data_IF_697075281187
#
_entry.id   IF_697075281187
#
_cell.length_a   1.000
_cell.length_b   1.000
_cell.length_c   1.000
_cell.angle_alpha   90.00
_cell.angle_beta   90.00
_cell.angle_gamma   90.00
#
_symmetry.space_group_name_H-M   'P 1'
#
loop_
_entity.id
_entity.type
_entity.pdbx_description
1 polymer ?
#
# COMPACT_ATOMS: atom_id res chain seq x y z
N UNK A 1 -20.29 3.21 -20.01
CA UNK A 1 -20.73 2.26 -19.49
C UNK A 1 -20.12 1.49 -18.34
N UNK A 2 -20.97 1.39 -17.06
CA UNK A 2 -19.88 1.47 -15.72
C UNK A 2 -19.36 0.25 -16.16
N UNK A 3 -18.10 0.23 -15.36
CA UNK A 3 -17.51 -1.00 -15.09
C UNK A 3 -17.97 -1.93 -14.08
N UNK A 4 -17.74 -3.12 -14.06
CA UNK A 4 -18.00 -4.08 -13.38
C UNK A 4 -17.31 -4.17 -11.78
N UNK A 5 -17.30 -4.27 -10.85
CA UNK A 5 -16.50 -5.23 -9.98
C UNK A 5 -15.78 -6.82 -10.01
N UNK A 6 -15.33 -6.54 -9.96
CA UNK A 6 -14.48 -8.09 -10.30
C UNK A 6 -14.11 -9.04 -9.21
N UNK A 7 -15.74 -9.69 -8.69
CA UNK A 7 -16.03 -10.84 -7.84
C UNK A 7 -14.76 -11.58 -6.90
N UNK A 8 -14.09 -12.54 -7.77
CA UNK A 8 -13.28 -13.08 -7.12
C UNK A 8 -11.82 -13.38 -8.54
N UNK A 9 -11.14 -13.31 -7.66
CA UNK A 9 -9.45 -14.35 -8.33
C UNK A 9 -9.92 -15.83 -8.45
N UNK A 10 -9.20 -16.18 -9.08
CA UNK A 10 -9.79 -18.03 -9.44
C UNK A 10 -8.42 -18.57 -10.24
N UNK A 11 -7.13 -17.45 -10.06
CA UNK A 11 -6.08 -18.13 -10.70
C UNK A 11 -5.80 -17.72 -12.10
N UNK A 12 -6.37 -16.53 -12.38
CA UNK A 12 -5.98 -16.11 -13.81
C UNK A 12 -4.51 -15.41 -13.64
N UNK A 13 -3.72 -15.31 -14.69
CA UNK A 13 -2.21 -14.97 -14.99
C UNK A 13 -2.18 -13.43 -15.24
N UNK A 14 -1.36 -12.87 -14.77
CA UNK A 14 -0.88 -11.32 -15.00
C UNK A 14 -2.15 -10.85 -16.17
N UNK A 15 -1.69 -11.23 -17.26
CA UNK A 15 -2.10 -10.75 -18.59
C UNK A 15 -3.07 -11.44 -18.64
N UNK A 16 -4.31 -12.07 -18.23
CA UNK A 16 -5.79 -12.31 -18.43
C UNK A 16 -6.47 -11.55 -17.22
N UNK A 17 -5.39 -10.66 -16.26
CA UNK A 17 -6.38 -9.83 -15.11
C UNK A 17 -6.36 -8.32 -15.84
N UNK A 18 -4.85 -7.96 -16.24
CA UNK A 18 -4.55 -7.02 -17.45
C UNK A 18 -5.95 -6.71 -18.53
N UNK A 19 -5.93 -8.01 -18.93
CA UNK A 19 -6.87 -7.84 -19.96
C UNK A 19 -8.59 -7.61 -19.97
N UNK A 20 -8.63 -7.59 -18.68
CA UNK A 20 -9.66 -7.23 -18.10
C UNK A 20 -10.44 -5.37 -17.84
N UNK A 21 -9.07 -4.60 -18.02
CA UNK A 21 -9.27 -3.28 -17.51
C UNK A 21 -10.17 -2.60 -18.09
N UNK A 22 -11.23 -2.79 -19.44
CA UNK A 22 -11.80 -2.51 -20.34
C UNK A 22 -13.82 -2.92 -19.04
N UNK A 23 -13.81 -4.00 -18.52
CA UNK A 23 -14.89 -4.91 -18.07
C UNK A 23 -14.85 -4.19 -16.63
N UNK A 24 -13.79 -4.03 -15.88
CA UNK A 24 -14.04 -4.21 -14.28
C UNK A 24 -13.17 -2.85 -14.23
N UNK A 25 -13.50 -2.41 -12.66
CA UNK A 25 -13.16 -1.49 -12.41
C UNK A 25 -11.69 -1.92 -11.41
N UNK A 26 -10.92 -0.52 -11.89
CA UNK A 26 -9.20 -0.93 -11.03
C UNK A 26 -9.20 -1.36 -9.94
N UNK A 27 -9.63 -0.60 -9.03
CA UNK A 27 -9.62 -1.43 -7.42
C UNK A 27 -9.57 -2.45 -7.80
N UNK A 28 -11.02 -3.08 -8.16
CA UNK A 28 -11.11 -4.23 -8.31
C UNK A 28 -10.12 -5.31 -8.74
N UNK A 29 -9.67 -5.10 -9.99
CA UNK A 29 -8.66 -5.93 -10.88
C UNK A 29 -7.25 -5.87 -9.89
N UNK A 30 -6.84 -4.62 -8.79
CA UNK A 30 -6.05 -4.36 -7.97
C UNK A 30 -5.80 -4.95 -6.88
N UNK A 31 -7.03 -5.46 -6.38
CA UNK A 31 -7.37 -6.17 -5.09
C UNK A 31 -7.12 -8.07 -5.78
N UNK A 32 -7.20 -8.16 -7.15
CA UNK A 32 -7.28 -8.96 -7.44
C UNK A 32 -5.68 -9.46 -7.53
N UNK A 33 -5.10 -8.57 -7.70
CA UNK A 33 -3.39 -8.92 -7.81
C UNK A 33 -3.07 -9.16 -6.28
N UNK A 34 -3.60 -8.10 -5.60
CA UNK A 34 -3.11 -8.33 -3.77
C UNK A 34 -3.17 -9.86 -3.59
N UNK A 35 -4.97 -9.91 -3.72
CA UNK A 35 -4.77 -11.59 -3.48
C UNK A 35 -3.97 -12.50 -4.03
N UNK A 36 -3.76 -12.47 -5.17
CA UNK A 36 -2.88 -13.54 -6.11
C UNK A 36 -1.68 -13.25 -5.95
N UNK A 37 -0.78 -11.83 -5.50
CA UNK A 37 0.29 -12.22 -4.82
C UNK A 37 0.70 -12.41 -2.93
N UNK A 38 -0.64 -12.43 -2.43
CA UNK A 38 -0.82 -13.05 -1.40
C UNK A 38 -0.56 -14.92 -0.92
N UNK A 39 -1.59 -15.15 -2.27
CA UNK A 39 -1.43 -16.55 -2.35
C UNK A 39 0.16 -17.21 -2.69
N UNK A 40 0.92 -16.57 -3.49
CA UNK A 40 2.25 -16.42 -3.96
C UNK A 40 3.07 -17.01 -2.88
N UNK A 41 2.55 -15.89 -1.74
CA UNK A 41 3.73 -15.57 -0.67
C UNK A 41 3.54 -16.88 0.48
N UNK A 42 2.23 -17.29 0.84
CA UNK A 42 1.95 -17.95 1.68
C UNK A 42 2.56 -19.03 1.27
N UNK A 43 2.31 -19.23 -0.04
CA UNK A 43 2.83 -21.09 -1.26
C UNK A 43 4.09 -20.67 -0.55
N UNK A 44 5.31 -20.03 -1.00
CA UNK A 44 6.73 -19.81 -1.45
C UNK A 44 7.52 -18.98 -0.27
N UNK A 45 6.69 -18.02 0.37
CA UNK A 45 7.48 -17.27 1.25
C UNK A 45 7.60 -16.13 0.78
N UNK A 46 8.02 -14.88 1.99
CA UNK A 46 7.67 -13.55 1.03
C UNK A 46 9.25 -13.07 0.21
N UNK A 47 10.06 -13.91 0.46
CA UNK A 47 11.53 -13.60 -0.40
C UNK A 47 11.37 -13.99 -2.12
N UNK A 48 10.04 -14.48 -1.88
CA UNK A 48 9.95 -15.01 -3.62
C UNK A 48 9.45 -14.58 -4.62
N UNK A 49 8.96 -13.19 -3.59
CA UNK A 49 8.04 -12.33 -3.86
C UNK A 49 9.12 -11.47 -5.06
N UNK A 50 8.60 -10.46 -6.19
CA UNK A 50 9.25 -9.25 -6.88
C UNK A 50 9.28 -8.22 -6.31
N UNK A 51 10.66 -7.65 -6.26
CA UNK A 51 9.96 -5.68 -5.81
C UNK A 51 8.62 -5.36 -6.20
N UNK A 52 8.44 -5.52 -7.57
CA UNK A 52 7.19 -5.15 -7.81
C UNK A 52 5.62 -5.79 -7.66
N UNK A 53 5.81 -7.12 -6.97
CA UNK A 53 4.93 -7.63 -6.18
C UNK A 53 4.91 -7.14 -5.15
N UNK A 54 5.68 -6.72 -4.04
CA UNK A 54 5.77 -6.07 -2.90
C UNK A 54 5.48 -4.78 -3.05
N UNK A 55 5.77 -3.85 -4.00
CA UNK A 55 4.89 -2.93 -3.95
C UNK A 55 3.97 -3.02 -4.43
N UNK A 56 2.69 -3.96 -4.90
CA UNK A 56 1.22 -4.48 -4.84
C UNK A 56 0.89 -4.01 -3.53
N UNK A 57 1.44 -4.81 -2.77
CA UNK A 57 1.27 -5.73 -1.68
C UNK A 57 0.99 -3.87 -0.64
N UNK A 58 2.13 -3.32 -0.88
CA UNK A 58 2.63 -1.79 0.24
C UNK A 58 1.71 -0.82 -0.24
N UNK A 59 1.69 -0.59 -1.44
CA UNK A 59 0.11 0.21 -1.89
C UNK A 59 -1.10 -0.11 -1.04
N UNK A 60 -1.71 -1.43 -0.97
CA UNK A 60 -2.92 -1.69 -0.85
C UNK A 60 -3.25 -2.11 0.20
N UNK A 61 -1.99 -2.25 1.41
CA UNK A 61 -2.00 -2.07 2.67
C UNK A 61 -1.86 -0.60 2.90
N UNK A 62 -1.21 -0.13 2.39
CA UNK A 62 -1.79 1.50 2.51
C UNK A 62 -2.72 2.37 2.78
N UNK A 63 -3.49 2.17 0.98
CA UNK A 63 -5.09 2.41 1.01
C UNK A 63 -6.15 1.95 1.74
N UNK A 64 -6.13 0.41 1.92
CA UNK A 64 -6.66 -0.08 3.14
C UNK A 64 -7.07 0.57 4.46
N UNK A 65 -5.57 0.42 5.01
CA UNK A 65 -5.15 0.98 6.48
C UNK A 65 -5.86 1.96 6.55
N UNK A 66 -5.04 3.17 6.03
CA UNK A 66 -5.21 4.53 5.96
C UNK A 66 -6.95 4.89 5.77
N UNK A 67 -7.50 4.61 4.50
CA UNK A 67 -8.87 4.73 4.46
C UNK A 67 -9.87 4.33 5.85
N UNK A 68 -9.11 3.21 6.11
CA UNK A 68 -10.18 2.00 7.50
C UNK A 68 -9.81 2.83 8.80
N UNK A 69 -8.41 3.21 9.42
CA UNK A 69 -8.27 4.12 10.55
C UNK A 69 -6.81 5.20 10.60
N UNK A 70 -6.60 5.59 9.04
CA UNK A 70 -5.23 6.69 9.23
C UNK A 70 -4.37 5.82 9.17
N UNK A 71 -2.76 6.78 9.00
CA UNK A 71 -2.03 6.32 8.91
C UNK A 71 -1.30 5.74 10.67
N UNK A 72 -2.00 5.78 11.78
CA UNK A 72 -1.36 4.87 12.79
C UNK A 72 -2.00 3.49 12.41
N UNK A 73 -3.13 3.41 11.74
CA UNK A 73 -3.86 1.69 12.03
C UNK A 73 -2.41 1.17 10.69
N UNK A 74 -2.44 1.89 9.85
CA UNK A 74 -0.91 1.91 8.51
C UNK A 74 0.01 0.72 9.42
N UNK A 75 0.35 2.07 10.14
CA UNK A 75 1.71 1.80 10.98
C UNK A 75 1.85 0.48 12.16
N UNK A 76 0.42 0.03 12.59
CA UNK A 76 0.32 -0.84 13.90
C UNK A 76 0.01 -2.30 13.01
N UNK A 77 -0.58 -2.04 11.72
CA UNK A 77 -1.28 -3.69 11.45
C UNK A 77 -0.06 -3.97 9.84
N UNK A 78 0.37 -3.00 9.54
CA UNK A 78 1.43 -3.14 8.17
C UNK A 78 2.93 -2.90 8.40
N UNK A 79 3.75 -3.10 9.76
CA UNK A 79 4.69 -2.19 10.02
C UNK A 79 5.97 -2.88 8.99
N UNK A 80 5.61 -3.56 8.35
CA UNK A 80 6.68 -4.65 6.87
C UNK A 80 6.67 -3.23 5.96
N UNK A 81 5.27 -2.64 5.48
CA UNK A 81 5.86 -1.45 4.19
C UNK A 81 6.15 -0.59 5.31
N UNK A 82 6.58 -0.10 6.41
CA UNK A 82 6.74 1.45 6.44
C UNK A 82 8.52 1.38 5.83
N UNK A 83 8.95 0.35 6.03
CA UNK A 83 10.39 0.66 5.20
C UNK A 83 10.21 1.32 3.84
N UNK A 84 9.53 1.02 2.76
CA UNK A 84 9.80 0.89 1.24
C UNK A 84 8.65 1.64 1.24
N UNK A 85 7.26 2.40 1.59
CA UNK A 85 6.34 2.75 1.29
C UNK A 85 6.34 3.91 0.28
N UNK A 86 6.97 4.76 0.69
CA UNK A 86 7.40 6.34 0.02
C UNK A 86 7.98 6.14 -1.26
N UNK A 87 8.95 4.89 -1.15
CA UNK A 87 9.81 4.84 -2.59
C UNK A 87 8.76 3.96 -3.28
N UNK A 88 7.63 3.25 -2.96
CA UNK A 88 6.76 2.30 -3.72
C UNK A 88 5.73 3.37 -3.66
N UNK A 89 5.30 4.43 -3.71
CA UNK A 89 4.68 5.32 -4.03
C UNK A 89 5.09 6.44 -5.28
N UNK A 90 6.20 6.58 -4.99
CA UNK A 90 7.02 7.24 -6.39
C UNK A 90 7.15 6.62 -7.35
N UNK A 91 7.61 4.96 -6.98
CA UNK A 91 7.54 4.00 -8.47
C UNK A 91 6.22 3.67 -9.16
N UNK A 92 4.94 4.42 -8.39
CA UNK A 92 3.89 4.21 -9.39
C UNK A 92 3.32 5.71 -9.71
N UNK A 93 4.02 6.44 -9.36
CA UNK A 93 4.01 8.38 -9.71
C UNK A 93 2.60 8.63 -9.21
N UNK A 94 2.52 8.20 -7.62
CA UNK A 94 2.38 9.32 -6.42
C UNK A 94 3.02 9.88 -5.86
N UNK A 95 3.46 10.85 -6.36
CA UNK A 95 4.40 11.68 -5.53
C UNK A 95 3.92 12.86 -4.22
N UNK A 96 2.86 12.95 -4.81
CA UNK A 96 1.74 13.77 -3.19
C UNK A 96 1.32 13.05 -2.13
N UNK A 97 1.38 11.82 -2.09
CA UNK A 97 1.02 10.90 -1.23
C UNK A 97 2.77 10.09 -0.84
N UNK A 98 3.61 9.99 -1.64
CA UNK A 98 4.46 10.04 -0.84
C UNK A 98 5.09 10.98 -0.18
N UNK A 99 5.00 12.45 -0.33
CA UNK A 99 5.72 13.02 0.95
C UNK A 99 4.47 13.63 2.14
N UNK A 100 3.28 13.07 1.59
CA UNK A 100 2.14 12.61 3.08
C UNK A 100 2.22 11.60 3.66
N UNK A 101 2.59 10.35 2.77
CA UNK A 101 3.29 9.18 3.94
C UNK A 101 4.42 9.72 4.54
N UNK A 102 5.53 10.22 4.19
CA UNK A 102 6.98 10.89 4.75
C UNK A 102 6.73 11.51 5.78
N UNK A 103 5.54 12.76 5.60
CA UNK A 103 5.34 13.38 6.96
C UNK A 103 4.85 12.26 8.00
N UNK A 104 3.90 11.78 7.87
CA UNK A 104 3.48 10.23 8.70
C UNK A 104 4.26 10.17 9.66
N UNK A 105 5.54 9.00 8.59
CA UNK A 105 6.31 8.29 8.89
C UNK A 105 7.61 9.27 10.31
N UNK A 106 7.61 10.62 9.51
CA UNK A 106 8.50 11.63 10.74
C UNK A 106 7.93 11.62 11.72
N UNK A 107 7.18 12.12 11.71
CA UNK A 107 6.07 11.90 13.26
C UNK A 107 6.26 10.72 14.39
N UNK A 108 6.60 9.71 13.61
CA UNK A 108 7.24 8.54 14.52
C UNK A 108 8.22 8.63 15.28
N UNK A 109 9.19 9.88 14.51
CA UNK A 109 10.64 10.46 15.30
C UNK A 109 11.87 9.59 15.41
N UNK A 110 11.31 8.55 14.65
CA UNK A 110 12.71 7.50 14.65
C UNK A 110 13.80 7.57 14.18
N UNK A 111 14.53 7.68 15.13
CA UNK A 111 16.22 7.72 14.76
C UNK A 111 17.15 6.77 13.74
N UNK A 112 17.72 7.13 12.77
CA UNK A 112 18.75 6.01 12.15
C UNK A 112 18.07 5.31 10.89
N UNK A 113 18.31 3.80 10.38
CA UNK A 113 17.71 2.98 9.76
C UNK A 113 15.78 2.91 9.97
N UNK A 114 15.49 3.37 9.15
CA UNK A 114 13.63 2.53 9.30
C UNK A 114 13.64 1.25 8.94
N UNK A 115 13.33 0.66 10.21
CA UNK A 115 13.05 -0.89 10.18
C UNK A 115 11.91 -1.26 11.06
N UNK A 116 11.66 -2.88 10.77
CA UNK A 116 10.01 -2.88 11.21
C UNK A 116 10.00 -3.26 13.12
N UNK A 117 11.10 -3.62 12.95
CA UNK A 117 10.90 -3.56 14.96
C UNK A 117 11.06 -1.80 15.48
N UNK A 118 11.94 -0.73 14.46
CA UNK A 118 11.41 0.31 15.34
C UNK A 118 10.47 1.15 15.30
N UNK A 119 9.66 0.61 13.85
CA UNK A 119 8.29 1.04 13.36
C UNK A 119 7.67 0.70 14.99
N UNK A 120 7.48 -0.89 15.24
CA UNK A 120 6.74 -1.24 16.25
C UNK A 120 6.93 -0.26 17.72
N UNK A 121 8.10 -0.25 17.74
CA UNK A 121 8.88 0.36 19.08
C UNK A 121 8.33 2.06 18.69
N UNK A 122 8.24 2.57 17.75
CA UNK A 122 7.68 4.28 17.89
C UNK A 122 6.51 4.21 18.00
N UNK A 123 5.84 3.18 17.07
CA UNK A 123 4.12 2.99 17.87
C UNK A 123 3.97 2.66 19.21
N UNK A 124 4.24 1.99 20.07
CA UNK A 124 4.25 1.47 21.20
C UNK A 124 4.56 3.08 22.11
N UNK A 125 5.72 3.72 21.63
CA UNK A 125 6.25 4.74 22.58
C UNK A 125 4.85 5.99 22.85
N UNK A 126 4.81 6.33 21.32
CA UNK A 126 3.66 7.19 20.94
C UNK A 126 2.03 6.76 21.75
N UNK A 127 2.05 5.47 21.58
CA UNK A 127 0.51 5.15 22.52
C UNK A 127 0.65 5.38 23.99
N UNK A 128 1.81 5.29 24.68
CA UNK A 128 2.61 5.47 25.65
C UNK A 128 2.64 7.51 26.35
N UNK A 129 3.47 7.77 25.28
CA UNK A 129 3.68 9.88 25.72
C UNK A 129 2.08 10.55 25.37
N UNK A 130 1.24 10.14 24.45
CA UNK A 130 -0.14 10.12 24.35
C UNK A 130 0.34 11.95 23.95
N UNK A 131 1.59 12.33 22.65
CA UNK A 131 2.39 13.26 22.43
C UNK A 131 1.09 14.60 21.56
N UNK A 132 0.64 15.31 22.12
CA UNK A 132 -0.53 16.27 20.67
C UNK A 132 -0.09 16.94 19.85
N UNK A 133 1.06 17.04 20.17
CA UNK A 133 1.76 17.82 18.46
C UNK A 133 2.13 16.64 17.74
N UNK A 134 2.26 15.27 18.16
CA UNK A 134 2.47 14.11 17.11
C UNK A 134 0.82 13.19 16.78
N UNK A 135 0.39 13.50 17.84
CA UNK A 135 -1.50 13.28 16.84
C UNK A 135 -2.02 13.84 15.85
N UNK A 136 -1.78 15.71 15.93
CA UNK A 136 -1.98 16.00 15.25
C UNK A 136 -1.68 16.36 14.21
N UNK A 137 -0.52 16.06 13.78
CA UNK A 137 0.38 16.04 12.43
C UNK A 137 -0.18 14.41 11.73
N UNK A 138 -0.37 13.42 12.89
CA UNK A 138 -1.03 11.94 11.79
C UNK A 138 -2.76 12.60 11.53
N UNK A 139 -3.45 13.33 12.26
CA UNK A 139 -5.20 13.53 12.04
C UNK A 139 -5.14 14.40 10.94
N UNK A 140 -3.99 15.55 10.77
CA UNK A 140 -4.01 16.49 9.72
C UNK A 140 -3.48 15.66 8.46
N UNK A 141 -2.83 14.90 8.50
CA UNK A 141 -2.49 13.82 7.79
C UNK A 141 -3.78 12.66 6.93
N UNK A 142 -4.57 12.15 7.64
CA UNK A 142 -5.46 11.18 7.62
C UNK A 142 -6.47 12.11 6.93
N UNK A 143 -7.14 13.26 7.17
CA UNK A 143 -7.65 14.52 6.85
C UNK A 143 -7.16 14.94 5.71
N UNK A 144 -5.93 15.10 5.39
CA UNK A 144 -5.52 15.51 3.97
C UNK A 144 -5.98 14.14 3.28
N UNK A 145 -5.25 12.72 3.14
CA UNK A 145 -5.80 11.64 2.66
C UNK A 145 -6.93 11.79 2.08
N UNK A 146 -8.20 11.78 3.16
CA UNK A 146 -9.17 11.27 2.58
C UNK A 146 -10.02 12.40 2.10
N UNK A 147 -9.26 13.78 1.55
CA UNK A 147 -10.26 14.99 1.42
C UNK A 147 -9.47 15.28 -0.25
N UNK A 148 -7.86 14.84 -0.45
CA UNK A 148 -6.84 15.34 -1.42
C UNK A 148 -6.44 13.89 -2.02
N UNK A 149 -6.31 12.90 -1.56
CA UNK A 149 -5.67 11.72 -1.84
C UNK A 149 -7.22 10.81 -2.74
N UNK A 150 -7.07 10.88 -3.70
CA UNK A 150 -8.01 9.96 -5.28
C UNK A 150 -7.60 8.67 -4.39
N UNK A 151 -8.16 7.67 -5.50
CA UNK A 151 -8.02 6.17 -5.47
C UNK A 151 -6.69 5.92 -5.95
N UNK A 152 -5.79 5.41 -5.42
CA UNK A 152 -4.74 5.08 -5.68
C UNK A 152 -4.49 3.55 -6.55
N UNK A 153 -5.58 2.85 -6.86
CA UNK A 153 -5.27 1.33 -7.89
C UNK A 153 -5.25 2.04 -9.23
N UNK A 154 -5.81 3.70 -9.78
CA UNK A 154 -5.64 3.77 -11.10
C UNK A 154 -3.78 3.65 -11.64
N UNK A 155 -3.01 4.10 -10.34
CA UNK A 155 -1.63 4.75 -10.54
C UNK A 155 -1.21 3.65 -10.42
N UNK A 156 -1.29 2.43 -9.52
CA UNK A 156 -0.63 1.23 -9.06
C UNK A 156 -1.28 -0.06 -10.83
N UNK A 157 -2.14 0.14 -10.89
CA UNK A 157 -2.73 -0.76 -12.16
C UNK A 157 -1.89 -0.11 -13.80
N UNK A 158 -1.62 0.88 -13.74
CA UNK A 158 -0.73 1.06 -14.74
C UNK A 158 0.54 0.78 -14.26
N UNK A 159 1.61 0.92 -13.26
CA UNK A 159 2.48 0.34 -13.18
C UNK A 159 2.47 -1.20 -12.74
N UNK A 160 1.29 -2.50 -12.61
CA UNK A 160 1.25 -3.40 -12.78
C UNK A 160 1.26 -3.64 -14.45
N UNK A 161 0.68 -3.01 -15.49
CA UNK A 161 0.77 -3.00 -16.80
C UNK A 161 2.08 -2.70 -17.25
N UNK A 162 2.73 -1.81 -17.13
CA UNK A 162 4.01 -1.51 -17.12
C UNK A 162 5.08 -2.42 -17.26
N UNK A 163 5.04 -3.13 -15.75
CA UNK A 163 6.09 -4.90 -15.22
C UNK A 163 5.33 -5.83 -15.46
N UNK A 164 4.35 -5.83 -16.22
CA UNK A 164 3.97 -7.16 -16.21
C UNK A 164 5.04 -8.45 -16.15
N UNK A 165 6.15 -8.17 -17.22
CA UNK A 165 6.98 -9.19 -17.01
C UNK A 165 7.53 -9.98 -15.96
N UNK A 166 7.60 -8.68 -14.84
CA UNK A 166 8.33 -9.16 -13.38
C UNK A 166 7.31 -9.53 -12.42
N UNK A 167 5.95 -9.57 -12.86
CA UNK A 167 5.19 -10.32 -12.00
C UNK A 167 4.25 -11.03 -12.77
N UNK A 168 4.67 -12.05 -11.75
CA UNK A 168 4.23 -13.58 -12.24
C UNK A 168 3.53 -13.95 -10.83
N UNK A 169 2.25 -13.74 -10.94
CA UNK A 169 0.88 -14.44 -10.35
C UNK A 169 0.62 -15.83 -10.79
N UNK A 170 0.33 -16.65 -9.81
CA UNK A 170 -0.11 -18.26 -10.41
C UNK A 170 -1.42 -18.21 -10.83
#
# INVERSE_FOLDING_TARGET
MELQWFEKYDGQRTDELIALENKFRKDSLVSAFERAVWQKEERLGADKLSDEERIILAVESLEREVNNGGYLQFFVNTPEFVPMIVEALHSIGSSETAKLTQKAIDALKIEGPLTISKVDEAVLLAAEEEDPDQEEIWDDCDQFYYDEIGDLSVLLFVFIKKNRERISIP
#
